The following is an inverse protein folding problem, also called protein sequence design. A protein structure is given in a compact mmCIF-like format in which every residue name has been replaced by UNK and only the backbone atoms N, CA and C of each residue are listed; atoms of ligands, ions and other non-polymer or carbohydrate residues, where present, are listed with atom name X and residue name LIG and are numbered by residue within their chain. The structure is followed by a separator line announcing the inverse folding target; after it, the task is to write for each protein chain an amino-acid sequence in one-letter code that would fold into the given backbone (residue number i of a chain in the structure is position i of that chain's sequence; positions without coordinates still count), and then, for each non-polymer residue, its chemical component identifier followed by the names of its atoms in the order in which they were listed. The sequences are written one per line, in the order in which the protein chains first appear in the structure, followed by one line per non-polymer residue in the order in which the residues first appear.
data_IF_672550250422
#
_entry.id   IF_672550250422
#
_cell.length_a   1.000
_cell.length_b   1.000
_cell.length_c   1.000
_cell.angle_alpha   90.00
_cell.angle_beta   90.00
_cell.angle_gamma   90.00
#
_symmetry.space_group_name_H-M   'P 1'
#
loop_
_entity.id
_entity.type
_entity.pdbx_description
1 polymer ?
#
# COMPACT_ATOMS: atom_id res chain seq x y z
N UNK A 1 15.19 -9.19 -15.65
CA UNK A 1 14.62 -10.12 -16.84
C UNK A 1 15.63 -10.65 -17.84
N UNK A 2 15.99 -11.49 -18.34
CA UNK A 2 17.14 -12.14 -19.35
C UNK A 2 17.27 -11.30 -20.61
N UNK A 3 17.86 -10.54 -20.90
CA UNK A 3 17.63 -9.94 -21.92
C UNK A 3 17.70 -10.95 -23.79
N UNK A 4 17.38 -12.47 -23.51
CA UNK A 4 17.27 -13.18 -24.69
C UNK A 4 15.91 -13.60 -24.30
N UNK A 5 15.57 -13.59 -23.17
CA UNK A 5 14.01 -13.95 -23.02
C UNK A 5 12.75 -13.05 -23.30
N UNK A 6 13.61 -11.44 -22.73
CA UNK A 6 12.36 -10.49 -23.46
C UNK A 6 12.23 -10.29 -25.13
N UNK A 7 13.72 -10.60 -25.48
CA UNK A 7 13.60 -10.82 -27.41
C UNK A 7 12.56 -11.55 -27.96
N UNK A 8 13.03 -12.90 -27.03
CA UNK A 8 12.20 -14.28 -27.42
C UNK A 8 10.49 -14.47 -27.49
N UNK A 9 10.51 -13.00 -26.16
CA UNK A 9 8.61 -13.01 -25.90
C UNK A 9 8.40 -11.45 -26.94
N UNK A 10 9.29 -10.95 -27.31
CA UNK A 10 8.68 -9.99 -28.37
C UNK A 10 8.45 -10.33 -29.39
N UNK A 11 9.41 -10.97 -29.73
CA UNK A 11 9.09 -12.25 -31.03
C UNK A 11 7.82 -12.90 -31.59
N UNK A 12 7.67 -13.70 -30.29
CA UNK A 12 6.20 -14.32 -30.05
C UNK A 12 5.34 -13.49 -30.18
N UNK A 13 4.89 -12.16 -29.44
CA UNK A 13 3.81 -11.35 -29.46
C UNK A 13 3.69 -10.75 -31.37
N UNK A 14 4.97 -10.38 -31.79
CA UNK A 14 4.86 -9.77 -33.19
C UNK A 14 4.34 -11.42 -34.19
N UNK A 15 4.39 -12.28 -34.22
CA UNK A 15 3.86 -13.47 -34.42
C UNK A 15 2.37 -13.43 -34.38
N UNK A 16 2.29 -13.58 -33.15
CA UNK A 16 0.46 -13.02 -33.32
C UNK A 16 -0.21 -12.06 -33.45
N UNK A 17 1.08 -10.73 -33.77
CA UNK A 17 -0.08 -9.97 -34.24
C UNK A 17 -0.32 -8.68 -33.00
N UNK A 18 0.27 -9.59 -32.18
CA UNK A 18 0.12 -8.13 -30.86
C UNK A 18 0.86 -7.00 -30.81
N UNK A 19 0.36 -6.08 -30.95
CA UNK A 19 0.88 -4.71 -30.57
C UNK A 19 0.96 -4.21 -29.54
N UNK A 20 1.96 -3.79 -28.40
CA UNK A 20 2.77 -2.97 -27.54
C UNK A 20 2.50 -1.95 -27.65
N UNK A 21 1.36 -1.32 -27.32
CA UNK A 21 0.80 0.58 -27.36
C UNK A 21 2.11 0.79 -26.38
N UNK A 22 2.47 1.80 -26.68
CA UNK A 22 3.79 2.56 -25.61
C UNK A 22 2.66 2.73 -24.36
N UNK A 23 3.57 3.67 -23.26
CA UNK A 23 3.10 3.75 -22.14
C UNK A 23 1.66 4.91 -22.25
N UNK A 24 0.62 4.44 -22.17
CA UNK A 24 -0.50 5.88 -22.36
C UNK A 24 -0.38 6.78 -21.12
N UNK A 25 -0.38 7.70 -21.90
CA UNK A 25 -0.34 9.17 -20.43
C UNK A 25 -1.53 8.96 -19.79
N UNK A 26 -1.80 9.19 -18.64
CA UNK A 26 -2.76 9.58 -17.69
C UNK A 26 -3.94 9.97 -18.60
N UNK A 27 -4.15 11.09 -19.10
CA UNK A 27 -4.97 12.06 -20.01
C UNK A 27 -5.42 11.50 -20.94
N UNK A 28 -5.52 9.75 -21.31
CA UNK A 28 -5.82 8.91 -22.37
C UNK A 28 -7.07 8.03 -21.43
N UNK A 29 -6.46 7.42 -20.12
CA UNK A 29 -7.19 6.65 -19.69
C UNK A 29 -8.43 6.69 -19.69
N UNK A 30 -9.17 5.98 -19.74
CA UNK A 30 -10.78 5.90 -19.32
C UNK A 30 -10.97 6.26 -17.92
N UNK A 31 -12.20 6.75 -17.90
CA UNK A 31 -12.36 7.70 -16.24
C UNK A 31 -12.65 5.98 -15.31
N UNK A 32 -13.12 5.43 -15.78
CA UNK A 32 -13.92 4.43 -15.48
C UNK A 32 -12.29 3.64 -14.89
N UNK A 33 -11.36 3.14 -14.95
CA UNK A 33 -10.20 2.63 -14.56
C UNK A 33 -8.86 3.75 -14.79
N UNK A 34 -8.83 4.99 -14.48
CA UNK A 34 -8.44 5.67 -14.15
C UNK A 34 -7.21 5.18 -12.68
N UNK A 35 -8.17 5.26 -11.69
CA UNK A 35 -7.73 5.09 -10.11
C UNK A 35 -6.75 3.82 -10.68
N UNK A 36 -7.31 2.43 -11.13
CA UNK A 36 -6.63 1.19 -10.83
C UNK A 36 -5.02 1.38 -11.88
N UNK A 37 -5.36 2.31 -12.93
CA UNK A 37 -4.39 2.09 -14.24
C UNK A 37 -2.81 2.80 -13.06
N UNK A 38 -3.69 3.68 -12.58
CA UNK A 38 -2.53 4.58 -11.11
C UNK A 38 -2.16 3.80 -10.28
N UNK A 39 -2.42 2.70 -9.66
CA UNK A 39 -2.39 1.59 -8.77
C UNK A 39 -1.25 0.59 -9.89
N UNK A 40 -1.73 0.07 -10.50
CA UNK A 40 -1.07 -0.79 -11.35
C UNK A 40 0.55 0.00 -11.54
N UNK A 41 0.53 1.16 -11.94
CA UNK A 41 1.78 1.86 -12.67
C UNK A 41 2.59 1.96 -11.57
N UNK A 42 2.10 2.42 -10.27
CA UNK A 42 2.74 2.47 -9.18
C UNK A 42 3.37 1.62 -8.09
N UNK A 43 2.34 0.05 -8.45
CA UNK A 43 3.36 -1.70 -8.30
C UNK A 43 4.27 -1.22 -9.50
N UNK A 44 4.08 -0.66 -10.22
CA UNK A 44 4.96 -1.19 -11.57
C UNK A 44 6.95 -0.74 -11.73
N UNK A 45 6.46 0.60 -10.23
CA UNK A 45 7.78 1.04 -10.19
C UNK A 45 7.91 0.83 -8.79
N UNK A 46 7.73 -0.20 -8.17
CA UNK A 46 8.39 -0.20 -6.89
C UNK A 46 8.82 -1.64 -6.81
N UNK A 47 10.36 -1.59 -6.18
CA UNK A 47 11.39 -2.59 -6.10
C UNK A 47 10.42 -3.76 -5.25
N UNK A 48 11.30 -5.34 -5.17
CA UNK A 48 11.05 -6.50 -4.90
C UNK A 48 11.10 -6.08 -2.99
N UNK A 49 12.39 -5.83 -2.88
CA UNK A 49 13.00 -4.75 -1.44
C UNK A 49 11.92 -3.71 -0.80
N UNK A 50 11.20 -2.61 -1.60
CA UNK A 50 10.09 -2.06 -1.27
C UNK A 50 8.98 -2.34 -1.05
N UNK A 51 8.58 -2.87 0.40
CA UNK A 51 7.25 -3.44 1.16
C UNK A 51 7.11 -2.36 1.18
N UNK A 52 5.47 -2.14 0.45
CA UNK A 52 4.46 -0.98 0.59
C UNK A 52 3.18 -1.66 0.80
N UNK A 53 2.32 -1.90 2.03
CA UNK A 53 0.94 -2.49 2.15
C UNK A 53 -0.13 -1.29 1.19
N UNK A 54 0.32 -0.27 1.17
CA UNK A 54 -0.64 1.06 0.22
C UNK A 54 -1.01 0.57 -0.97
N UNK A 55 -1.11 -0.34 -1.49
CA UNK A 55 -1.32 -0.97 -2.94
C UNK A 55 -1.80 -2.12 -2.52
N UNK A 56 -2.91 -2.38 -2.12
CA UNK A 56 -3.99 -3.58 -3.00
C UNK A 56 -4.81 -3.78 -3.32
N UNK A 57 -5.38 -4.95 -4.29
CA UNK A 57 -6.86 -5.05 -4.61
C UNK A 57 -8.20 -4.29 -4.18
N UNK A 58 -7.94 -4.44 -2.60
CA UNK A 58 -9.48 -4.15 -1.82
C UNK A 58 -9.28 -3.02 -1.37
N UNK A 59 -8.32 -2.04 -2.13
CA UNK A 59 -8.15 -0.03 -1.77
C UNK A 59 -9.25 0.44 -1.88
N UNK A 60 -10.05 0.16 -2.56
CA UNK A 60 -11.50 0.55 -3.10
C UNK A 60 -12.56 0.23 -1.87
N UNK A 61 -12.46 -0.73 -1.44
CA UNK A 61 -13.41 -1.66 -0.04
C UNK A 61 -12.59 -1.63 1.14
N UNK A 62 -11.75 -1.25 1.33
CA UNK A 62 -10.98 -0.84 2.73
C UNK A 62 -9.72 0.08 2.38
N UNK A 63 -10.18 1.48 2.46
CA UNK A 63 -9.23 2.61 2.24
C UNK A 63 -8.51 2.37 3.39
N UNK A 64 -8.99 2.31 4.63
CA UNK A 64 -8.30 1.82 5.85
C UNK A 64 -6.66 1.30 5.97
N UNK A 65 -6.96 0.62 5.07
CA UNK A 65 -5.68 -0.19 5.13
C UNK A 65 -4.13 0.73 4.55
N UNK A 66 -4.50 2.14 4.08
CA UNK A 66 -3.30 2.94 3.75
C UNK A 66 -3.11 3.86 4.92
N UNK A 67 -4.15 3.78 6.32
CA UNK A 67 -3.58 4.38 7.42
C UNK A 67 -2.67 3.13 8.03
N UNK A 68 -3.07 2.55 8.09
CA UNK A 68 -2.26 1.37 9.10
C UNK A 68 -1.09 1.12 9.33
N UNK A 69 -0.31 1.50 8.12
CA UNK A 69 1.12 1.31 9.07
C UNK A 69 1.90 2.93 9.46
N UNK A 70 1.41 3.86 9.05
CA UNK A 70 1.35 4.98 9.93
C UNK A 70 0.54 5.21 11.52
N UNK A 71 -0.33 3.98 11.78
CA UNK A 71 -1.03 3.74 13.17
C UNK A 71 -0.04 3.15 13.87
N UNK A 72 0.50 1.77 13.01
CA UNK A 72 1.50 1.54 13.96
C UNK A 72 2.72 2.13 14.31
N UNK A 73 3.42 2.37 13.38
CA UNK A 73 4.32 3.57 13.54
C UNK A 73 3.90 4.33 14.95
N UNK A 74 2.68 5.11 15.02
CA UNK A 74 2.70 5.50 15.95
C UNK A 74 2.00 5.50 17.23
N UNK A 75 1.50 3.61 17.33
CA UNK A 75 1.31 3.14 18.25
C UNK A 75 2.53 2.37 18.80
N UNK A 76 3.81 1.96 17.82
CA UNK A 76 5.08 1.86 18.83
C UNK A 76 6.07 3.25 19.04
N UNK A 77 5.99 4.15 18.42
CA UNK A 77 6.31 5.33 19.18
C UNK A 77 5.60 5.76 20.34
N UNK A 78 4.76 5.72 20.42
CA UNK A 78 3.92 5.94 21.73
C UNK A 78 3.68 4.91 22.93
N UNK A 79 4.16 3.39 22.52
CA UNK A 79 4.49 2.43 23.36
C UNK A 79 5.87 2.84 23.97
N UNK A 80 6.89 2.84 23.33
CA UNK A 80 8.19 3.41 23.34
C UNK A 80 8.21 3.88 24.35
N UNK A 81 7.58 5.36 24.17
CA UNK A 81 7.33 7.05 24.60
C UNK A 81 7.05 6.43 26.10
N UNK A 82 5.81 5.53 26.40
CA UNK A 82 4.94 5.41 27.95
C UNK A 82 5.86 4.51 28.30
N UNK A 83 7.05 3.43 27.75
CA UNK A 83 7.82 2.39 28.36
C UNK A 83 9.05 3.55 28.76
N UNK A 84 9.15 4.90 28.76
CA UNK A 84 10.99 5.30 29.04
C UNK A 84 10.11 6.22 30.03
N UNK A 85 9.05 6.62 29.81
CA UNK A 85 8.65 7.91 30.81
C UNK A 85 7.60 7.42 31.97
N UNK A 86 7.07 6.28 31.82
CA UNK A 86 5.65 5.83 33.03
C UNK A 86 6.10 4.60 32.90
N UNK A 87 7.50 3.67 32.98
CA UNK A 87 7.39 2.27 33.21
C UNK A 87 7.11 1.54 34.49
N UNK A 88 6.86 1.94 35.10
CA UNK A 88 6.42 1.88 36.71
C UNK A 88 4.68 1.94 37.28
N UNK A 89 3.82 2.64 35.84
CA UNK A 89 2.48 2.83 36.12
C UNK A 89 1.80 2.07 35.15
N UNK A 90 1.58 0.89 35.19
CA UNK A 90 0.93 -0.10 34.67
C UNK A 90 -0.32 0.69 33.84
N UNK A 91 -1.52 1.38 34.92
CA UNK A 91 -2.50 2.19 34.47
C UNK A 91 -2.24 3.22 33.91
N UNK A 92 -1.60 4.33 34.10
CA UNK A 92 -1.07 4.92 33.09
C UNK A 92 -0.32 4.80 31.22
N UNK A 93 0.53 4.00 31.45
CA UNK A 93 0.75 3.56 29.91
C UNK A 93 -0.25 2.54 29.13
N UNK A 94 -0.98 1.77 30.22
CA UNK A 94 -2.10 1.00 29.43
C UNK A 94 -2.98 2.32 28.85
N UNK A 95 -3.81 3.18 29.72
CA UNK A 95 -4.36 4.20 29.21
C UNK A 95 -4.29 5.07 27.87
N UNK A 96 -2.46 5.29 27.72
CA UNK A 96 -2.23 6.14 26.85
C UNK A 96 -2.32 5.02 25.48
N UNK A 97 -2.04 4.27 25.51
CA UNK A 97 -1.63 3.07 24.36
C UNK A 97 -2.80 2.82 24.13
N UNK A 98 -3.73 1.81 24.91
CA UNK A 98 -5.41 1.47 25.28
C UNK A 98 -6.44 2.73 24.03
N UNK A 99 -6.12 3.66 24.05
CA UNK A 99 -6.97 4.70 23.80
C UNK A 99 -6.45 4.72 21.76
N UNK A 100 -5.42 4.68 21.64
CA UNK A 100 -4.48 5.12 20.01
C UNK A 100 -5.52 3.32 19.58
N UNK A 101 -5.22 2.22 20.45
CA UNK A 101 -5.45 0.85 19.66
C UNK A 101 -7.44 0.77 19.26
N UNK A 102 -8.07 1.62 20.44
CA UNK A 102 -9.59 1.61 20.20
C UNK A 102 -10.07 2.26 18.96
N UNK A 103 -9.35 3.55 18.92
CA UNK A 103 -9.57 4.48 17.82
C UNK A 103 -9.59 3.97 16.28
N UNK A 104 -8.68 2.48 16.08
CA UNK A 104 -8.93 1.33 15.47
C UNK A 104 -9.85 0.99 14.71
N UNK A 105 -11.50 1.17 15.88
CA UNK A 105 -12.78 0.76 15.72
C UNK A 105 -13.40 1.66 15.19
N UNK A 106 -13.15 3.16 15.23
CA UNK A 106 -13.74 4.32 14.37
C UNK A 106 -13.50 4.85 12.75
N UNK A 107 -12.09 3.68 12.62
CA UNK A 107 -11.70 3.87 11.37
C UNK A 107 -12.03 2.68 10.13
N UNK A 108 -11.89 1.43 11.40
CA UNK A 108 -11.80 0.09 10.33
C UNK A 108 -13.92 -0.43 10.32
N UNK A 109 -14.41 -0.11 10.92
CA UNK A 109 -15.69 -0.53 11.15
C UNK A 109 -16.80 0.09 11.03
N UNK A 110 -16.59 1.69 10.86
CA UNK A 110 -17.65 2.40 10.69
C UNK A 110 -18.00 3.17 9.28
N UNK A 111 -17.91 1.82 8.59
CA UNK A 111 -17.85 1.81 6.48
C UNK A 111 -18.89 1.14 6.64
#
# INVERSE_FOLDING_TARGET
MNPTEFACRSDEATKLGIEFLTPNERHRWPQSHEERFAHIQELGHRMYDSFVESISRDISTKPWRKELPKRAERLSSLADRCYREDSGNEFGWRFKVENEIMYRFTVEVAW
#
